data_IF_148751184395
#
_entry.id   IF_148751184395
#
_cell.length_a   1.000
_cell.length_b   1.000
_cell.length_c   1.000
_cell.angle_alpha   90.00
_cell.angle_beta   90.00
_cell.angle_gamma   90.00
#
_symmetry.space_group_name_H-M   'P 1'
#
loop_
_entity.id
_entity.type
_entity.pdbx_description
1 polymer ?
#
# COMPACT_ATOMS: atom_id res chain seq x y z
N UNK A 1 -3.11 15.25 -29.28
CA UNK A 1 -3.16 13.22 -29.05
C UNK A 1 -4.85 13.33 -28.81
N UNK A 2 -5.28 14.59 -28.20
CA UNK A 2 -6.83 14.40 -28.11
C UNK A 2 -7.26 14.05 -26.70
N UNK A 3 -6.49 14.03 -25.60
CA UNK A 3 -6.39 13.73 -24.19
C UNK A 3 -6.80 15.37 -23.61
N UNK A 4 -7.81 15.33 -22.54
CA UNK A 4 -8.60 16.58 -21.81
C UNK A 4 -7.13 16.59 -20.82
N UNK A 5 -5.74 17.02 -20.93
CA UNK A 5 -5.06 17.32 -20.29
C UNK A 5 -5.14 18.97 -19.57
N UNK A 6 -5.01 18.73 -18.30
CA UNK A 6 -5.29 19.58 -17.75
C UNK A 6 -4.05 20.38 -16.39
N UNK A 7 -3.29 19.60 -15.93
CA UNK A 7 -2.17 19.33 -15.12
C UNK A 7 -1.07 18.48 -15.43
N UNK A 8 0.32 19.08 -14.82
CA UNK A 8 1.42 17.62 -15.15
C UNK A 8 1.54 16.30 -14.09
N UNK A 9 0.71 16.60 -13.31
CA UNK A 9 0.98 15.84 -12.14
C UNK A 9 -0.71 14.78 -12.17
N UNK A 10 -0.61 13.40 -13.00
CA UNK A 10 -1.85 12.85 -12.74
C UNK A 10 -2.63 13.43 -13.70
N UNK A 11 -1.92 13.51 -14.97
CA UNK A 11 -2.81 14.31 -15.87
C UNK A 11 -4.40 13.23 -16.58
N UNK A 12 -4.11 12.18 -16.51
CA UNK A 12 -5.58 11.40 -16.74
C UNK A 12 -6.22 11.51 -14.91
N UNK A 13 -6.18 11.43 -14.20
CA UNK A 13 -7.22 11.65 -12.53
C UNK A 13 -7.99 12.97 -13.38
N UNK A 14 -7.48 14.07 -14.03
CA UNK A 14 -8.51 14.65 -14.69
C UNK A 14 -9.45 14.78 -15.67
N UNK A 15 -8.54 13.85 -16.59
CA UNK A 15 -9.53 13.61 -17.77
C UNK A 15 -10.52 12.11 -18.01
N UNK A 16 -10.31 11.62 -16.80
CA UNK A 16 -11.29 10.33 -16.28
C UNK A 16 -12.42 11.31 -15.57
N UNK A 17 -11.94 12.15 -14.79
CA UNK A 17 -13.26 12.77 -13.54
C UNK A 17 -13.91 13.59 -14.52
N UNK A 18 -13.30 14.02 -15.70
CA UNK A 18 -14.14 14.78 -16.26
C UNK A 18 -15.30 14.00 -17.48
N UNK A 19 -14.61 12.59 -18.10
CA UNK A 19 -15.34 11.92 -19.01
C UNK A 19 -16.56 11.32 -17.63
N UNK A 20 -16.56 10.98 -16.52
CA UNK A 20 -17.15 10.69 -15.40
C UNK A 20 -18.69 11.53 -15.58
N UNK A 21 -17.98 13.33 -15.11
CA UNK A 21 -18.86 14.64 -15.38
C UNK A 21 -19.52 14.43 -16.30
N UNK A 22 -19.02 14.12 -17.79
CA UNK A 22 -19.90 14.27 -18.47
C UNK A 22 -20.70 12.70 -18.99
N UNK A 23 -20.85 11.61 -18.64
CA UNK A 23 -21.52 10.85 -18.37
C UNK A 23 -22.66 10.99 -17.62
N UNK A 24 -22.51 11.25 -16.27
CA UNK A 24 -23.72 11.87 -15.80
C UNK A 24 -24.36 13.17 -15.95
N UNK A 25 -23.45 13.78 -16.59
CA UNK A 25 -24.51 15.13 -17.46
C UNK A 25 -25.13 14.81 -18.39
N UNK A 26 -24.81 13.61 -19.48
CA UNK A 26 -25.52 13.06 -20.40
C UNK A 26 -27.27 12.61 -19.97
N UNK A 27 -27.10 12.01 -19.18
CA UNK A 27 -27.96 11.33 -18.19
C UNK A 27 -29.24 12.16 -17.63
N UNK A 28 -28.48 12.79 -17.09
CA UNK A 28 -29.28 14.07 -15.73
C UNK A 28 -29.86 15.64 -16.34
N UNK A 29 -29.08 16.16 -17.18
CA UNK A 29 -29.20 17.41 -17.40
C UNK A 29 -29.59 17.50 -18.96
N UNK A 30 -28.69 16.78 -20.05
CA UNK A 30 -28.80 16.69 -21.39
C UNK A 30 -29.85 15.40 -22.06
N UNK A 31 -30.74 15.05 -21.48
CA UNK A 31 -30.89 13.53 -21.64
C UNK A 31 -32.00 13.73 -23.03
N UNK A 32 -32.60 15.27 -23.18
CA UNK A 32 -33.98 15.27 -24.31
C UNK A 32 -33.29 16.55 -25.33
N UNK A 33 -31.55 16.49 -25.18
CA UNK A 33 -30.92 17.22 -26.39
C UNK A 33 -29.99 15.81 -27.06
N UNK A 34 -30.54 15.33 -28.01
CA UNK A 34 -29.91 14.40 -28.66
C UNK A 34 -28.19 14.86 -29.19
N UNK A 35 -27.98 16.02 -29.74
CA UNK A 35 -26.40 16.45 -29.86
C UNK A 35 -26.05 16.40 -28.84
N UNK A 36 -26.22 17.51 -27.97
CA UNK A 36 -25.54 17.45 -26.41
C UNK A 36 -25.25 16.29 -25.91
N UNK A 37 -25.75 15.05 -25.14
CA UNK A 37 -26.04 13.66 -25.63
C UNK A 37 -24.56 12.97 -26.39
N UNK A 38 -24.87 12.85 -27.72
CA UNK A 38 -23.92 12.88 -28.37
C UNK A 38 -22.53 13.68 -28.47
N UNK A 39 -22.14 14.80 -28.20
CA UNK A 39 -21.18 15.08 -28.21
C UNK A 39 -20.34 15.25 -26.43
N UNK A 40 -21.40 14.69 -25.73
CA UNK A 40 -20.68 14.89 -24.37
C UNK A 40 -20.33 13.16 -24.04
N UNK A 41 -21.09 12.33 -24.18
CA UNK A 41 -20.74 11.10 -24.84
C UNK A 41 -19.69 10.67 -25.60
N UNK A 42 -19.51 11.07 -26.84
CA UNK A 42 -17.96 11.26 -27.39
C UNK A 42 -16.88 11.57 -27.00
N UNK A 43 -17.21 12.70 -26.34
CA UNK A 43 -15.71 13.41 -25.58
C UNK A 43 -15.36 12.28 -24.30
N UNK A 44 -16.60 11.83 -23.92
CA UNK A 44 -15.85 10.99 -22.28
C UNK A 44 -15.51 9.22 -22.77
N UNK A 45 -16.34 8.81 -24.41
CA UNK A 45 -15.67 7.61 -24.38
C UNK A 45 -14.47 7.77 -25.18
N UNK A 46 -13.81 9.38 -25.78
CA UNK A 46 -12.43 9.40 -26.32
C UNK A 46 -11.60 9.52 -25.24
N UNK A 47 -11.92 10.11 -23.79
CA UNK A 47 -10.91 9.99 -23.07
C UNK A 47 -10.61 8.53 -22.00
N UNK A 48 -11.72 7.85 -21.94
CA UNK A 48 -11.72 6.66 -21.59
C UNK A 48 -10.51 5.63 -22.48
N UNK A 49 -11.13 5.65 -23.78
CA UNK A 49 -10.49 4.76 -24.76
C UNK A 49 -9.08 5.78 -24.72
N UNK A 50 -8.72 6.65 -24.89
CA UNK A 50 -7.36 7.31 -24.41
C UNK A 50 -6.85 6.53 -23.70
N UNK A 51 -7.03 6.28 -22.66
CA UNK A 51 -6.44 5.27 -21.09
C UNK A 51 -6.33 4.24 -21.42
N UNK A 52 -7.25 3.33 -22.62
CA UNK A 52 -6.95 2.20 -23.06
C UNK A 52 -5.94 2.23 -24.15
N UNK A 53 -5.68 2.78 -24.38
CA UNK A 53 -4.32 2.67 -26.07
C UNK A 53 -4.55 3.43 -26.94
N UNK A 54 -6.00 3.77 -27.07
CA UNK A 54 -6.16 5.07 -28.14
C UNK A 54 -5.31 6.46 -28.09
N UNK A 55 -3.66 6.18 -28.19
CA UNK A 55 -3.37 7.55 -28.04
C UNK A 55 -1.80 7.46 -28.83
N UNK A 56 -1.12 8.37 -29.23
CA UNK A 56 0.20 8.26 -30.05
C UNK A 56 1.00 7.22 -29.28
N UNK A 57 0.92 6.79 -28.10
CA UNK A 57 2.12 5.90 -27.67
C UNK A 57 1.96 4.83 -27.83
N UNK A 58 0.61 3.92 -28.59
CA UNK A 58 0.06 3.13 -28.57
C UNK A 58 -0.22 2.40 -27.07
N UNK A 59 -0.27 2.58 -26.13
CA UNK A 59 0.24 2.55 -24.86
C UNK A 59 -1.43 2.53 -23.93
N UNK A 60 -1.45 1.72 -23.48
CA UNK A 60 -2.71 1.08 -22.30
C UNK A 60 -2.06 1.51 -20.86
N UNK A 61 -2.55 2.89 -20.60
CA UNK A 61 -2.30 3.49 -18.93
C UNK A 61 -2.87 2.89 -18.40
N UNK A 62 -3.29 1.43 -18.19
CA UNK A 62 -4.13 0.49 -17.70
C UNK A 62 -3.17 -0.34 -17.05
N UNK A 63 -2.92 -0.45 -16.00
CA UNK A 63 -1.92 -1.44 -15.65
C UNK A 63 -2.45 -3.53 -16.06
N UNK A 64 -1.65 -4.01 -16.92
CA UNK A 64 -2.50 -5.32 -16.84
C UNK A 64 -3.45 -5.07 -18.13
N UNK A 65 -3.64 -4.40 -18.97
CA UNK A 65 -4.89 -4.00 -19.81
C UNK A 65 -3.96 -3.97 -21.48
N UNK A 66 -4.46 -5.03 -22.21
CA UNK A 66 -3.74 -5.07 -23.27
C UNK A 66 -2.34 -5.38 -23.83
N UNK A 67 -2.26 -5.53 -24.58
CA UNK A 67 -0.45 -6.03 -24.92
C UNK A 67 0.71 -5.07 -24.58
N UNK A 68 0.38 -3.99 -24.31
CA UNK A 68 1.20 -3.04 -23.45
C UNK A 68 0.49 -1.82 -22.93
N UNK A 69 1.38 -2.18 -21.70
CA UNK A 69 1.01 -1.33 -20.34
C UNK A 69 1.84 -1.05 -19.49
N UNK A 70 2.40 0.34 -18.62
CA UNK A 70 3.43 0.36 -17.46
C UNK A 70 3.82 -0.58 -17.28
N UNK A 71 4.88 -0.66 -16.78
CA UNK A 71 5.91 -1.64 -16.60
C UNK A 71 6.61 -1.78 -14.67
N UNK A 72 6.35 -0.15 -14.49
CA UNK A 72 7.55 0.91 -13.29
C UNK A 72 6.51 1.93 -13.10
N UNK A 73 5.27 1.11 -12.34
CA UNK A 73 4.47 2.24 -11.71
C UNK A 73 5.30 2.76 -10.35
N UNK A 74 4.92 3.39 -9.86
CA UNK A 74 5.17 4.53 -8.69
C UNK A 74 4.17 3.83 -7.37
N UNK A 75 4.53 2.71 -6.64
CA UNK A 75 3.84 1.92 -5.90
C UNK A 75 4.45 1.08 -4.78
N UNK A 76 4.82 1.88 -3.23
CA UNK A 76 5.42 0.91 -2.87
C UNK A 76 5.21 -0.38 -2.43
N UNK A 77 4.07 -0.66 -2.33
CA UNK A 77 3.46 -2.11 -1.52
C UNK A 77 3.59 -2.94 -3.02
N UNK A 78 3.15 -2.64 -3.84
CA UNK A 78 3.38 -3.42 -5.11
C UNK A 78 4.91 -4.01 -5.68
N UNK A 79 5.79 -2.74 -5.20
CA UNK A 79 7.07 -2.88 -5.37
C UNK A 79 7.87 -4.34 -4.67
N UNK A 80 7.23 -4.60 -3.29
CA UNK A 80 7.46 -5.87 -2.79
C UNK A 80 8.31 -5.34 -1.38
N UNK A 81 8.21 -3.71 -1.69
CA UNK A 81 9.33 -3.35 -0.35
C UNK A 81 9.08 -3.44 0.93
N UNK A 82 9.65 -4.41 1.60
CA UNK A 82 9.48 -5.34 3.10
C UNK A 82 9.94 -4.61 4.17
N UNK A 83 10.98 -3.48 4.04
CA UNK A 83 12.18 -3.10 4.69
C UNK A 83 11.56 -1.67 4.92
N UNK A 84 10.43 -0.69 4.23
CA UNK A 84 9.93 0.78 4.36
C UNK A 84 11.41 1.33 3.56
N UNK A 85 12.20 0.96 2.59
CA UNK A 85 12.64 1.17 1.52
C UNK A 85 12.04 1.03 0.37
N UNK A 86 12.53 2.34 -0.32
CA UNK A 86 11.81 1.81 -1.66
C UNK A 86 13.08 0.91 -2.62
N UNK A 87 13.87 0.36 -2.04
CA UNK A 87 15.21 -0.38 -2.69
C UNK A 87 14.71 -2.17 -2.32
N UNK A 88 13.21 -2.30 -2.14
CA UNK A 88 13.29 -4.03 -1.99
C UNK A 88 13.07 -5.10 -2.90
N UNK A 89 12.51 -4.98 -4.17
CA UNK A 89 12.82 -4.74 -5.39
C UNK A 89 12.63 -4.11 -6.42
N UNK A 90 11.92 -3.20 -6.61
CA UNK A 90 12.47 -2.18 -7.06
C UNK A 90 13.03 -1.24 -6.51
N UNK A 91 14.39 -1.10 -7.14
CA UNK A 91 15.30 0.26 -7.10
C UNK A 91 14.63 1.52 -7.63
N UNK A 92 14.50 2.16 -6.84
CA UNK A 92 13.42 3.39 -6.94
C UNK A 92 13.64 4.09 -8.27
N UNK A 93 15.07 4.32 -8.61
CA UNK A 93 16.00 4.62 -9.49
C UNK A 93 16.80 4.12 -10.33
N UNK A 94 16.83 4.80 -11.82
CA UNK A 94 17.40 3.74 -12.93
C UNK A 94 17.06 3.11 -13.91
N UNK A 95 17.55 3.06 -14.56
CA UNK A 95 17.04 2.11 -15.90
C UNK A 95 17.19 0.21 -15.18
N UNK A 96 17.38 0.12 -13.94
CA UNK A 96 17.31 -1.12 -13.51
C UNK A 96 16.24 -1.35 -12.71
N UNK A 97 15.13 -0.95 -12.68
CA UNK A 97 14.29 -0.94 -11.84
C UNK A 97 13.96 -2.40 -12.22
N UNK A 98 13.86 -3.41 -10.86
CA UNK A 98 13.58 -4.89 -10.82
C UNK A 98 11.97 -4.98 -10.86
N UNK A 99 11.81 -6.08 -11.63
CA UNK A 99 9.85 -6.09 -11.91
C UNK A 99 9.43 -6.00 -10.39
N UNK A 100 8.17 -5.20 -10.32
CA UNK A 100 7.40 -5.06 -8.99
C UNK A 100 6.74 -6.94 -8.91
N UNK A 101 6.89 -6.73 -7.64
CA UNK A 101 6.30 -8.13 -6.94
C UNK A 101 4.96 -8.07 -7.35
N UNK A 102 3.94 -7.46 -7.28
CA UNK A 102 2.83 -7.90 -7.57
C UNK A 102 2.07 -6.70 -8.61
N UNK A 103 1.43 -6.91 -9.84
CA UNK A 103 0.58 -6.54 -10.86
C UNK A 103 -0.48 -6.17 -10.03
N UNK A 104 -0.63 -4.55 -10.65
CA UNK A 104 -1.72 -3.74 -9.73
C UNK A 104 -2.63 -4.05 -11.05
N UNK A 105 -3.49 -4.81 -11.52
CA UNK A 105 -4.51 -5.21 -12.30
C UNK A 105 -5.28 -4.14 -12.66
N UNK A 106 -6.11 -3.19 -13.27
CA UNK A 106 -6.93 -2.69 -13.49
C UNK A 106 -6.22 -1.24 -13.11
N UNK A 107 -5.01 -1.04 -12.52
CA UNK A 107 -4.82 0.78 -11.53
C UNK A 107 -4.48 1.15 -12.65
N UNK A 108 -5.16 2.47 -12.93
CA UNK A 108 -4.83 3.42 -13.92
C UNK A 108 -3.28 4.45 -13.28
N UNK A 109 -2.67 4.78 -14.09
CA UNK A 109 -1.41 5.73 -13.69
C UNK A 109 -1.44 7.01 -14.19
N UNK A 110 -0.28 7.85 -13.28
CA UNK A 110 -0.35 9.32 -13.70
C UNK A 110 -0.90 9.62 -15.35
N UNK A 111 -0.34 9.06 -16.58
CA UNK A 111 -0.41 10.10 -17.84
C UNK A 111 0.55 10.88 -18.24
N UNK A 112 0.59 10.97 -19.49
CA UNK A 112 1.44 12.07 -20.35
C UNK A 112 1.41 12.93 -19.37
N UNK A 113 2.71 14.06 -20.14
CA UNK A 113 2.63 15.68 -19.59
C UNK A 113 1.31 16.01 -20.82
N UNK A 114 1.77 17.43 -21.03
CA UNK A 114 0.91 18.68 -22.10
C UNK A 114 1.49 17.92 -23.53
N UNK A 115 2.64 17.09 -23.98
CA UNK A 115 3.02 16.94 -25.23
C UNK A 115 2.35 15.37 -25.87
N UNK A 116 2.09 14.67 -24.87
CA UNK A 116 1.41 13.42 -24.96
C UNK A 116 3.45 12.30 -24.76
N UNK A 117 4.29 13.10 -23.98
CA UNK A 117 5.43 11.98 -23.77
C UNK A 117 5.07 11.34 -21.93
N UNK A 118 5.01 10.39 -22.01
CA UNK A 118 5.11 9.26 -21.49
C UNK A 118 6.27 8.96 -20.92
N UNK A 119 7.03 8.72 -19.30
CA UNK A 119 7.69 8.26 -18.90
C UNK A 119 7.62 6.81 -18.20
N UNK A 120 8.27 5.78 -18.46
CA UNK A 120 7.78 4.82 -17.26
C UNK A 120 9.00 4.08 -16.78
N UNK A 121 9.04 5.64 -15.65
CA UNK A 121 10.71 4.94 -14.69
C UNK A 121 9.50 4.95 -13.10
N UNK A 122 9.50 4.19 -12.18
CA UNK A 122 9.66 4.39 -10.83
C UNK A 122 9.55 5.64 -10.25
N UNK A 123 11.04 6.26 -10.88
CA UNK A 123 11.25 7.42 -9.94
C UNK A 123 10.64 8.75 -10.81
N UNK A 124 9.55 8.77 -11.66
CA UNK A 124 9.14 9.38 -12.19
C UNK A 124 7.42 9.54 -12.40
N UNK A 125 7.48 10.25 -10.91
CA UNK A 125 6.30 10.07 -10.14
C UNK A 125 5.12 10.18 -10.70
N UNK A 126 5.27 11.49 -11.18
CA UNK A 126 4.33 12.21 -11.79
C UNK A 126 3.46 11.40 -13.27
N UNK A 127 3.77 10.94 -13.67
CA UNK A 127 3.91 9.85 -14.53
C UNK A 127 2.89 8.50 -14.13
N UNK A 128 4.08 7.86 -13.42
CA UNK A 128 4.01 6.54 -12.98
C UNK A 128 3.16 6.17 -11.94
N UNK A 129 3.01 7.09 -10.96
CA UNK A 129 2.09 7.18 -9.66
C UNK A 129 0.75 6.53 -10.00
N UNK A 130 0.36 5.57 -8.99
CA UNK A 130 -0.94 4.98 -8.86
C UNK A 130 -1.42 5.15 -7.35
N UNK A 131 -2.30 6.23 -7.50
CA UNK A 131 -2.88 6.51 -6.48
C UNK A 131 -4.35 6.51 -6.53
N UNK A 132 -5.17 6.57 -5.21
CA UNK A 132 -6.71 6.40 -5.02
C UNK A 132 -7.48 7.43 -5.67
N UNK A 133 -7.13 8.69 -5.70
CA UNK A 133 -7.57 9.47 -6.27
C UNK A 133 -7.78 9.63 -7.69
N UNK A 134 -6.48 8.97 -8.26
CA UNK A 134 -6.33 9.01 -10.25
C UNK A 134 -7.38 7.96 -10.19
N UNK A 135 -7.72 7.18 -9.67
CA UNK A 135 -8.38 5.84 -10.05
C UNK A 135 -10.05 6.02 -9.25
N UNK A 136 -10.38 6.93 -8.57
CA UNK A 136 -11.51 7.06 -8.31
C UNK A 136 -12.80 7.83 -9.32
N UNK A 137 -12.02 9.12 -10.17
CA UNK A 137 -13.09 8.87 -11.46
C UNK A 137 -12.92 8.25 -12.48
N UNK A 138 -11.64 7.65 -12.93
CA UNK A 138 -11.99 6.28 -13.45
C UNK A 138 -12.69 5.01 -13.55
N UNK A 139 -12.35 4.42 -11.78
CA UNK A 139 -13.47 3.45 -11.52
C UNK A 139 -15.24 4.14 -11.90
N UNK A 140 -15.10 5.49 -11.50
CA UNK A 140 -16.67 5.95 -11.98
C UNK A 140 -17.10 5.84 -13.45
N UNK A 141 -15.66 6.49 -14.46
CA UNK A 141 -16.23 6.54 -15.83
C UNK A 141 -16.64 5.24 -16.21
N UNK A 142 -16.05 4.01 -15.79
CA UNK A 142 -15.90 2.56 -16.04
C UNK A 142 -17.38 2.05 -15.96
N UNK A 143 -17.89 2.52 -14.85
CA UNK A 143 -18.87 1.80 -14.36
C UNK A 143 -20.16 2.52 -15.30
N UNK A 144 -20.13 3.98 -15.63
CA UNK A 144 -20.65 4.62 -16.68
C UNK A 144 -20.89 3.78 -18.17
N UNK A 145 -19.79 3.45 -18.59
CA UNK A 145 -19.41 2.48 -19.30
C UNK A 145 -20.07 1.19 -19.58
N UNK A 146 -19.67 0.19 -18.14
CA UNK A 146 -20.21 -1.16 -18.43
C UNK A 146 -21.57 -0.49 -18.34
N UNK A 147 -22.62 0.21 -17.66
CA UNK A 147 -24.03 0.48 -17.89
C UNK A 147 -24.26 0.58 -19.21
N UNK A 148 -23.51 1.80 -19.91
CA UNK A 148 -23.91 1.61 -21.34
C UNK A 148 -23.56 0.46 -22.79
N UNK A 149 -22.82 -0.08 -22.52
CA UNK A 149 -22.39 -0.60 -23.11
C UNK A 149 -21.91 -2.52 -22.33
N UNK A 150 -22.04 -2.52 -21.29
CA UNK A 150 -22.18 -3.95 -21.04
C UNK A 150 -21.11 -4.62 -20.86
N UNK A 151 -20.36 -5.78 -20.48
CA UNK A 151 -19.45 -6.20 -19.93
C UNK A 151 -19.36 -7.78 -19.88
N UNK A 152 -18.37 -8.42 -19.65
CA UNK A 152 -17.94 -9.63 -19.50
C UNK A 152 -17.20 -10.08 -18.23
N UNK A 153 -17.44 -10.38 -17.60
CA UNK A 153 -16.25 -11.18 -16.59
C UNK A 153 -15.70 -11.94 -17.42
N UNK A 154 -14.57 -11.89 -17.20
CA UNK A 154 -13.36 -13.11 -17.52
C UNK A 154 -13.40 -13.78 -15.94
N UNK A 155 -13.38 -15.14 -15.92
CA UNK A 155 -13.23 -16.16 -14.90
C UNK A 155 -12.17 -16.80 -14.47
N UNK A 156 -10.87 -15.78 -15.45
CA UNK A 156 -9.55 -16.32 -15.52
C UNK A 156 -8.56 -15.52 -14.50
N UNK A 157 -9.30 -13.79 -14.64
CA UNK A 157 -9.03 -12.95 -13.79
C UNK A 157 -9.36 -12.80 -12.86
N UNK A 158 -8.40 -12.18 -12.00
CA UNK A 158 -7.21 -11.75 -11.85
C UNK A 158 -5.82 -13.32 -11.79
N UNK A 159 -5.17 -13.80 -12.66
CA UNK A 159 -3.90 -14.17 -12.73
C UNK A 159 -3.86 -14.77 -11.00
N UNK A 160 -3.25 -16.06 -10.44
CA UNK A 160 -3.17 -16.02 -9.26
C UNK A 160 -1.34 -16.01 -8.88
N UNK A 161 -1.24 -14.89 -8.45
CA UNK A 161 0.58 -14.49 -9.10
C UNK A 161 1.87 -15.82 -8.10
N UNK A 162 2.19 -16.05 -8.20
CA UNK A 162 3.57 -17.18 -7.86
C UNK A 162 4.81 -16.46 -7.01
N UNK A 163 4.93 -16.53 -6.08
CA UNK A 163 6.32 -15.93 -5.22
C UNK A 163 7.30 -15.80 -6.16
N UNK A 164 7.56 -14.62 -6.18
CA UNK A 164 9.20 -14.49 -6.55
C UNK A 164 10.27 -14.42 -5.97
N UNK A 165 10.32 -14.92 -5.02
CA UNK A 165 11.55 -14.57 -4.10
C UNK A 165 11.19 -15.48 -3.11
N UNK A 166 12.03 -16.35 -2.23
CA UNK A 166 11.64 -16.95 -0.82
C UNK A 166 11.03 -16.27 0.41
N UNK A 167 10.16 -16.27 0.71
CA UNK A 167 9.69 -15.58 1.42
C UNK A 167 10.04 -15.69 3.08
N UNK A 168 10.63 -16.80 3.61
CA UNK A 168 11.32 -17.27 4.75
C UNK A 168 12.13 -17.37 4.29
N UNK A 169 13.36 -17.57 5.52
CA UNK A 169 14.62 -18.04 5.50
C UNK A 169 15.55 -17.64 6.60
N UNK A 170 16.76 -18.67 6.71
CA UNK A 170 17.31 -17.98 7.92
C UNK A 170 18.89 -17.61 6.84
N UNK A 171 19.45 -16.75 8.06
CA UNK A 171 20.85 -16.25 7.60
C UNK A 171 22.03 -16.92 8.88
N UNK A 172 23.14 -16.93 8.95
CA UNK A 172 23.35 -17.40 10.24
C UNK A 172 24.82 -17.17 10.04
N UNK A 173 26.23 -17.31 10.84
CA UNK A 173 27.52 -17.12 10.76
C UNK A 173 28.00 -17.50 12.36
N UNK A 174 28.85 -18.27 12.16
CA UNK A 174 29.57 -18.54 13.29
C UNK A 174 30.39 -17.10 13.90
N UNK A 175 29.62 -16.91 15.25
CA UNK A 175 30.16 -15.86 16.25
C UNK A 175 31.36 -16.45 16.81
N UNK A 176 31.46 -17.58 17.86
CA UNK A 176 32.98 -17.88 18.26
C UNK A 176 32.81 -19.59 17.92
N UNK A 177 33.86 -20.14 17.86
CA UNK A 177 33.79 -22.03 18.56
C UNK A 177 35.27 -22.13 18.77
N UNK A 178 34.95 -23.06 19.63
CA UNK A 178 36.21 -23.85 20.42
C UNK A 178 35.95 -25.15 20.81
N UNK A 179 36.59 -25.78 21.41
CA UNK A 179 36.48 -27.08 21.76
C UNK A 179 35.34 -27.66 22.91
N UNK A 180 34.67 -26.23 23.79
CA UNK A 180 34.24 -26.17 24.43
C UNK A 180 32.90 -25.77 24.02
N UNK A 181 32.38 -25.08 22.59
CA UNK A 181 31.51 -24.36 22.73
C UNK A 181 31.41 -24.19 21.45
N UNK A 182 29.68 -23.76 20.96
CA UNK A 182 29.61 -22.78 19.72
C UNK A 182 29.07 -22.02 20.21
N UNK A 183 29.36 -20.51 19.43
CA UNK A 183 28.43 -19.46 19.48
C UNK A 183 27.81 -19.06 17.82
N UNK A 184 26.67 -18.80 17.82
CA UNK A 184 26.03 -18.24 16.43
C UNK A 184 25.40 -16.95 16.43
N UNK A 185 25.28 -16.54 15.33
CA UNK A 185 24.18 -15.26 15.31
C UNK A 185 23.63 -15.69 14.13
N UNK A 186 22.27 -15.54 14.54
CA UNK A 186 20.99 -15.80 13.51
C UNK A 186 20.59 -14.73 13.35
N UNK A 187 19.75 -14.84 12.08
CA UNK A 187 18.88 -14.22 11.42
C UNK A 187 17.42 -14.15 11.12
N UNK A 188 16.28 -14.79 11.56
CA UNK A 188 15.06 -15.24 11.24
C UNK A 188 14.44 -13.39 10.32
N UNK A 189 14.60 -14.09 9.11
CA UNK A 189 13.53 -13.25 8.18
C UNK A 189 12.50 -13.49 7.50
N UNK A 190 11.52 -12.92 7.83
CA UNK A 190 9.74 -12.56 7.09
C UNK A 190 10.12 -11.59 5.87
N UNK A 191 10.03 -12.42 4.92
CA UNK A 191 9.97 -11.27 3.43
C UNK A 191 8.53 -11.63 2.45
N UNK A 192 7.87 -11.96 3.16
CA UNK A 192 6.17 -13.07 2.66
C UNK A 192 5.41 -11.98 1.85
N UNK A 193 4.99 -11.96 0.68
CA UNK A 193 4.09 -10.68 -0.13
C UNK A 193 2.96 -11.59 -0.83
N UNK A 194 3.10 -13.23 -0.68
CA UNK A 194 2.16 -13.63 -1.75
C UNK A 194 1.12 -14.58 -0.59
N UNK A 195 -0.03 -14.09 0.37
CA UNK A 195 0.09 -12.55 0.72
C UNK A 195 1.53 -12.37 1.51
N UNK A 196 1.40 -11.20 1.84
CA UNK A 196 2.22 -10.59 3.44
C UNK A 196 1.26 -11.09 4.57
N UNK A 197 2.13 -11.86 5.59
CA UNK A 197 1.85 -12.57 6.69
C UNK A 197 2.60 -12.40 7.68
N UNK A 198 1.78 -11.99 8.82
CA UNK A 198 2.86 -11.94 10.09
C UNK A 198 2.74 -13.37 10.47
N UNK A 199 3.81 -14.11 11.16
CA UNK A 199 4.47 -15.21 12.07
C UNK A 199 4.32 -14.93 13.69
N UNK A 200 3.37 -15.26 13.98
CA UNK A 200 3.46 -15.23 15.91
C UNK A 200 4.13 -16.79 16.33
N UNK A 201 4.00 -17.55 15.87
CA UNK A 201 4.15 -18.75 16.61
C UNK A 201 5.82 -18.68 15.98
N UNK A 202 7.04 -17.82 15.57
CA UNK A 202 8.11 -18.48 15.12
C UNK A 202 8.90 -18.87 15.88
N UNK A 203 9.34 -20.10 15.33
CA UNK A 203 10.66 -20.78 16.17
C UNK A 203 11.55 -21.43 15.36
N UNK A 204 12.76 -22.05 15.71
CA UNK A 204 13.52 -22.62 14.27
C UNK A 204 14.88 -23.51 15.14
N UNK A 205 15.21 -24.15 14.32
CA UNK A 205 15.95 -25.25 15.36
C UNK A 205 17.61 -25.74 14.62
N UNK A 206 18.09 -25.56 15.58
CA UNK A 206 19.70 -25.69 15.29
C UNK A 206 19.82 -26.83 15.46
N UNK A 207 20.76 -28.13 14.60
CA UNK A 207 20.86 -29.36 14.87
C UNK A 207 22.35 -29.54 15.46
N UNK A 208 22.97 -30.67 15.88
CA UNK A 208 24.21 -30.90 16.63
C UNK A 208 24.29 -32.73 16.78
N UNK A 209 24.73 -32.95 16.73
CA UNK A 209 25.44 -34.26 16.80
C UNK A 209 26.26 -34.28 18.24
N UNK A 210 25.80 -35.13 19.29
CA UNK A 210 26.60 -35.54 20.42
C UNK A 210 26.99 -37.07 20.34
N UNK A 211 27.53 -37.32 19.49
CA UNK A 211 28.54 -38.72 19.26
C UNK A 211 29.71 -38.33 20.43
N UNK A 212 30.59 -37.46 20.15
CA UNK A 212 31.92 -37.18 21.27
C UNK A 212 31.33 -37.18 22.45
N UNK A 213 30.41 -36.14 22.64
CA UNK A 213 30.17 -36.19 23.93
C UNK A 213 29.81 -37.28 24.95
N UNK A 214 28.71 -38.02 24.00
CA UNK A 214 28.83 -39.59 24.62
C UNK A 214 29.78 -40.14 24.82
N UNK A 215 31.03 -40.39 23.66
CA UNK A 215 31.74 -41.08 23.68
C UNK A 215 32.80 -40.96 24.76
N UNK A 216 33.19 -39.14 25.32
CA UNK A 216 33.78 -38.62 26.35
C UNK A 216 33.04 -39.06 27.91
N UNK A 217 31.76 -40.13 28.06
CA UNK A 217 30.58 -40.52 29.26
C UNK A 217 30.16 -39.03 29.67
N UNK A 218 30.08 -37.91 28.59
CA UNK A 218 28.70 -36.48 28.80
C UNK A 218 27.65 -37.13 28.90
N UNK A 219 26.00 -36.24 28.97
CA UNK A 219 24.95 -36.58 28.49
C UNK A 219 24.82 -35.49 27.74
N UNK A 220 23.39 -35.24 27.32
CA UNK A 220 22.65 -34.31 26.89
C UNK A 220 22.16 -33.17 28.04
N UNK A 221 22.38 -33.44 29.57
CA UNK A 221 21.91 -32.48 30.24
C UNK A 221 22.95 -31.71 30.85
N UNK A 222 24.68 -32.42 30.51
CA UNK A 222 25.64 -31.63 30.38
C UNK A 222 25.92 -30.68 29.67
N UNK A 223 25.17 -30.10 28.32
CA UNK A 223 25.12 -29.00 27.51
C UNK A 223 24.60 -28.03 28.56
N UNK A 224 25.38 -26.81 28.05
CA UNK A 224 24.60 -25.75 29.04
C UNK A 224 24.36 -25.02 27.09
N UNK A 225 23.08 -23.76 26.99
CA UNK A 225 22.50 -23.31 25.92
C UNK A 225 21.95 -21.80 27.08
N UNK A 226 22.30 -20.97 26.47
CA UNK A 226 22.37 -19.53 26.40
C UNK A 226 22.31 -18.46 25.32
N UNK A 227 20.82 -17.59 25.15
CA UNK A 227 21.28 -16.74 24.41
C UNK A 227 22.20 -15.52 25.20
N UNK A 228 23.05 -14.77 24.38
CA UNK A 228 23.39 -13.97 24.44
C UNK A 228 23.43 -12.73 24.17
N UNK A 229 22.28 -12.32 23.09
CA UNK A 229 22.02 -11.30 22.52
C UNK A 229 20.53 -11.87 21.88
N UNK A 230 19.64 -10.93 22.08
CA UNK A 230 18.63 -11.03 21.85
C UNK A 230 17.71 -9.22 20.91
N UNK A 231 17.66 -9.31 19.95
CA UNK A 231 17.29 -8.00 18.95
C UNK A 231 15.76 -7.53 19.55
N UNK A 232 15.12 -8.68 20.13
CA UNK A 232 13.81 -8.46 20.47
C UNK A 232 13.29 -7.85 22.18
N UNK A 233 14.50 -7.89 22.60
CA UNK A 233 14.41 -7.24 24.26
C UNK A 233 13.81 -8.57 25.18
N UNK A 234 14.69 -9.53 25.24
CA UNK A 234 14.24 -10.73 25.73
C UNK A 234 13.08 -11.33 25.57
N UNK A 235 12.58 -11.38 24.74
CA UNK A 235 11.11 -11.55 23.79
C UNK A 235 11.36 -13.16 23.43
N UNK A 236 12.93 -13.90 23.24
CA UNK A 236 13.16 -15.18 22.90
C UNK A 236 13.22 -15.82 24.01
N UNK A 237 13.14 -17.28 23.62
CA UNK A 237 13.87 -18.16 24.45
C UNK A 237 14.27 -19.63 24.10
N UNK A 238 15.11 -20.20 24.49
CA UNK A 238 16.25 -21.04 24.33
C UNK A 238 15.68 -22.44 24.88
N UNK A 239 15.41 -23.82 23.88
CA UNK A 239 15.51 -25.20 25.20
C UNK A 239 16.60 -25.74 25.02
N UNK A 240 16.56 -26.28 26.33
CA UNK A 240 17.50 -27.48 26.55
C UNK A 240 17.41 -28.65 25.22
N UNK A 241 18.87 -29.20 24.80
CA UNK A 241 18.70 -30.15 23.56
C UNK A 241 17.89 -31.26 23.53
N UNK A 242 16.94 -31.24 22.85
CA UNK A 242 16.07 -32.28 22.51
C UNK A 242 16.22 -33.20 21.82
N UNK A 243 16.25 -34.27 22.19
CA UNK A 243 16.85 -35.55 20.99
C UNK A 243 15.78 -35.51 19.43
N UNK A 244 16.76 -35.60 18.79
CA UNK A 244 15.69 -35.57 17.73
C UNK A 244 15.71 -37.04 16.90
N UNK A 245 16.75 -37.67 16.87
CA UNK A 245 17.25 -38.99 16.42
C UNK A 245 18.84 -39.65 16.40
N UNK A 246 18.78 -40.95 17.18
CA UNK A 246 19.90 -41.05 17.73
C UNK A 246 20.61 -40.32 18.60
N UNK A 247 21.73 -39.54 18.14
CA UNK A 247 22.71 -38.65 18.58
C UNK A 247 22.63 -37.33 17.93
N UNK A 248 21.62 -37.10 16.91
CA UNK A 248 21.32 -35.83 16.68
C UNK A 248 20.60 -35.45 17.49
N UNK A 249 20.84 -34.39 18.05
CA UNK A 249 20.42 -33.26 19.20
C UNK A 249 19.73 -31.69 18.51
N UNK A 250 18.69 -31.36 19.18
CA UNK A 250 18.43 -29.27 18.73
C UNK A 250 18.30 -28.65 19.58
N UNK A 251 18.26 -27.68 19.43
CA UNK A 251 17.86 -26.43 20.39
C UNK A 251 16.92 -25.91 19.39
N UNK A 252 15.62 -25.36 20.60
CA UNK A 252 14.77 -24.32 19.69
C UNK A 252 14.49 -23.41 20.38
N UNK A 253 14.60 -22.31 19.47
CA UNK A 253 14.90 -20.62 19.74
C UNK A 253 13.25 -20.44 19.01
N UNK A 254 12.86 -19.91 20.49
CA UNK A 254 10.74 -19.74 19.99
C UNK A 254 10.82 -18.30 20.70
N UNK A 255 9.97 -17.60 19.84
CA UNK A 255 9.60 -15.74 20.01
C UNK A 255 8.29 -15.98 21.13
N UNK A 256 8.64 -15.21 22.63
CA UNK A 256 7.78 -15.29 23.26
C UNK A 256 5.96 -15.26 22.44
N UNK A 257 4.92 -15.05 23.17
CA UNK A 257 3.93 -14.74 23.06
C UNK A 257 3.63 -13.11 22.47
N UNK A 258 3.00 -12.65 21.12
CA UNK A 258 2.89 -11.34 21.08
C UNK A 258 4.17 -10.69 20.11
N UNK A 259 5.21 -11.52 20.35
CA UNK A 259 6.38 -11.08 19.55
C UNK A 259 5.64 -11.49 18.31
N UNK A 260 6.14 -10.39 17.11
CA UNK A 260 5.85 -10.67 15.72
C UNK A 260 7.13 -10.73 14.92
N UNK A 261 6.95 -11.75 13.50
CA UNK A 261 8.05 -10.91 12.71
C UNK A 261 7.05 -10.57 11.37
N UNK A 262 6.90 -9.24 11.22
CA UNK A 262 6.17 -8.86 10.35
C UNK A 262 6.66 -8.50 9.05
N UNK A 263 6.16 -8.67 7.59
CA UNK A 263 6.93 -8.63 5.96
C UNK A 263 7.19 -7.01 6.01
N UNK A 264 6.72 -6.39 6.77
CA UNK A 264 7.13 -4.77 6.56
C UNK A 264 8.02 -4.21 8.15
N UNK A 265 7.91 -2.36 8.10
CA UNK A 265 8.48 -1.79 8.79
C UNK A 265 10.10 -1.80 8.39
N UNK A 266 10.69 -1.30 9.21
CA UNK A 266 12.38 -0.91 8.79
C UNK A 266 12.91 -2.28 9.45
N UNK A 267 12.79 -2.17 10.55
CA UNK A 267 13.29 -3.80 11.34
C UNK A 267 12.56 -4.67 11.75
N UNK A 268 11.15 -5.11 11.51
CA UNK A 268 10.09 -6.04 11.90
C UNK A 268 10.29 -7.02 11.10
N UNK A 269 11.13 -6.98 9.38
CA UNK A 269 11.10 -7.94 8.84
C UNK A 269 11.95 -9.41 9.46
N UNK A 270 13.14 -8.73 10.28
CA UNK A 270 13.99 -9.96 10.82
C UNK A 270 14.45 -9.48 12.21
N UNK A 271 15.00 -10.63 12.46
CA UNK A 271 15.12 -10.69 13.74
C UNK A 271 16.54 -11.24 14.62
N UNK A 272 17.70 -10.61 14.96
CA UNK A 272 19.03 -11.11 15.10
C UNK A 272 19.02 -12.01 16.94
N UNK A 273 19.60 -13.39 16.55
CA UNK A 273 19.27 -13.51 18.12
C UNK A 273 21.27 -14.37 18.22
N UNK A 274 21.99 -14.05 18.93
CA UNK A 274 22.64 -14.81 19.16
C UNK A 274 23.29 -15.49 20.50
N UNK A 275 23.11 -17.17 20.32
CA UNK A 275 23.30 -17.97 21.38
C UNK A 275 24.32 -18.61 20.89
N UNK A 276 24.57 -19.38 22.15
CA UNK A 276 25.76 -20.41 22.48
C UNK A 276 25.45 -21.74 22.99
N UNK A 277 25.70 -22.85 22.48
CA UNK A 277 26.13 -23.76 23.15
C UNK A 277 27.28 -24.69 23.53
N UNK A 278 27.04 -25.54 24.87
CA UNK A 278 28.64 -25.43 25.56
C UNK A 278 28.36 -26.54 26.28
N UNK A 279 29.69 -27.21 26.15
CA UNK A 279 30.21 -27.97 27.36
C UNK A 279 30.55 -27.59 28.45
N UNK A 280 31.16 -28.66 29.25
CA UNK A 280 31.78 -28.15 30.64
C UNK A 280 33.24 -28.12 30.31
N UNK A 281 33.86 -26.46 30.64
CA UNK A 281 35.35 -26.18 30.20
C UNK A 281 36.36 -27.57 30.72
N UNK A 282 35.98 -28.15 31.73
CA UNK A 282 37.20 -29.12 31.70
C UNK A 282 37.02 -30.66 31.13
N UNK A 283 35.98 -30.58 30.19
CA UNK A 283 35.87 -31.93 29.20
C UNK A 283 35.95 -31.48 27.74
N UNK A 284 36.90 -30.47 27.11
CA UNK A 284 36.88 -29.90 26.12
C UNK A 284 37.00 -30.76 25.02
N UNK A 285 35.47 -31.42 24.52
CA UNK A 285 35.48 -32.47 23.42
C UNK A 285 34.01 -32.36 22.26
N UNK A 286 34.08 -30.91 22.50
CA UNK A 286 32.93 -30.42 21.55
C UNK A 286 33.50 -30.30 20.18
N UNK A 287 32.97 -31.09 18.87
CA UNK A 287 33.26 -30.59 17.47
C UNK A 287 31.95 -30.14 16.96
N UNK A 288 32.32 -28.88 16.41
CA UNK A 288 30.80 -28.50 15.78
C UNK A 288 30.67 -28.69 14.26
N UNK A 289 32.21 -29.38 14.11
CA UNK A 289 32.20 -29.69 12.53
C UNK A 289 31.41 -30.84 11.98
N UNK A 290 30.92 -31.43 12.96
CA UNK A 290 30.15 -33.00 13.04
C UNK A 290 28.42 -32.39 12.91
N UNK A 291 28.06 -31.53 13.30
CA UNK A 291 26.90 -30.29 13.46
C UNK A 291 26.29 -30.52 12.10
N UNK A 292 24.89 -30.88 11.93
CA UNK A 292 24.16 -30.77 10.85
C UNK A 292 23.87 -29.34 10.66
N UNK A 293 23.32 -28.27 11.60
CA UNK A 293 23.07 -27.01 11.10
C UNK A 293 24.66 -26.03 11.07
N UNK A 294 25.66 -26.39 11.51
CA UNK A 294 27.08 -26.02 11.56
C UNK A 294 27.50 -25.93 9.61
N UNK A 295 27.15 -27.22 9.24
CA UNK A 295 28.13 -27.02 8.00
C UNK A 295 27.41 -26.18 6.72
N UNK A 296 28.67 -25.35 6.35
CA UNK A 296 28.04 -24.48 5.44
C UNK A 296 27.98 -23.14 6.21
N UNK A 297 28.22 -22.62 7.54
CA UNK A 297 28.55 -21.61 7.68
C UNK A 297 29.79 -21.03 7.94
N UNK A 298 29.84 -19.74 7.77
CA UNK A 298 31.19 -19.06 7.51
C UNK A 298 31.59 -18.09 9.04
N UNK A 299 32.45 -18.16 9.19
CA UNK A 299 32.79 -17.09 10.52
C UNK A 299 32.81 -15.73 10.28
N UNK A 300 31.66 -14.91 11.17
CA UNK A 300 31.96 -13.69 10.95
C UNK A 300 30.93 -13.08 9.85
N UNK A 301 30.83 -13.97 8.77
CA UNK A 301 29.74 -13.74 7.44
C UNK A 301 28.40 -14.50 7.56
N UNK A 302 27.34 -13.34 7.21
CA UNK A 302 25.90 -14.32 7.38
C UNK A 302 26.30 -14.84 6.06
N UNK A 303 25.12 -16.52 6.20
CA UNK A 303 25.17 -17.06 4.90
C UNK A 303 23.60 -17.57 5.35
N UNK A 304 22.75 -17.75 3.80
CA UNK A 304 21.85 -17.98 3.76
C UNK A 304 21.97 -19.76 3.90
N UNK A 305 20.92 -19.94 5.38
CA UNK A 305 21.25 -21.72 5.30
C UNK A 305 19.94 -22.42 5.49
N UNK A 306 19.80 -23.46 4.74
CA UNK A 306 18.49 -24.52 5.16
C UNK A 306 19.09 -25.48 6.30
N UNK A 307 19.59 -25.34 6.84
CA UNK A 307 20.04 -26.51 7.69
C UNK A 307 19.71 -25.83 9.25
N UNK A 308 19.45 -24.35 9.26
CA UNK A 308 18.57 -24.44 10.19
C UNK A 308 17.18 -24.24 9.63
N UNK A 309 16.00 -25.02 10.58
CA UNK A 309 14.92 -24.93 9.71
C UNK A 309 14.04 -24.08 10.92
N UNK A 310 12.71 -23.34 10.22
CA UNK A 310 12.06 -22.33 10.96
C UNK A 310 10.48 -22.73 10.30
N UNK A 311 9.75 -22.78 11.79
CA UNK A 311 8.25 -23.25 11.52
C UNK A 311 7.73 -22.01 12.07
N UNK A 312 6.33 -21.93 11.86
CA UNK A 312 5.07 -21.54 12.03
C UNK A 312 4.27 -23.09 13.42
N UNK A 313 4.28 -22.31 14.16
CA UNK A 313 3.82 -23.01 15.36
C UNK A 313 4.26 -24.81 14.85
N UNK A 314 3.80 -25.72 15.03
CA UNK A 314 4.43 -27.38 14.12
C UNK A 314 4.46 -27.03 13.05
N UNK A 315 4.70 -25.98 11.98
CA UNK A 315 4.38 -26.32 10.57
C UNK A 315 5.97 -25.60 10.11
N UNK A 316 6.46 -26.53 9.67
CA UNK A 316 8.00 -26.59 8.27
C UNK A 316 7.69 -25.33 7.38
N UNK A 317 8.26 -24.05 7.75
CA UNK A 317 8.22 -22.96 6.87
C UNK A 317 9.60 -22.78 5.78
N UNK A 318 10.94 -23.20 6.47
CA UNK A 318 11.99 -23.00 6.20
C UNK A 318 12.62 -23.92 6.43
N UNK A 319 13.93 -24.33 5.38
CA UNK A 319 14.91 -25.50 5.65
C UNK A 319 14.65 -26.83 5.33
N UNK A 320 15.66 -28.02 5.55
CA UNK A 320 15.72 -28.86 5.73
C UNK A 320 15.93 -29.61 7.31
N UNK A 321 15.25 -30.63 7.29
CA UNK A 321 15.40 -31.32 8.82
C UNK A 321 16.57 -32.41 8.32
N UNK A 322 17.43 -32.71 9.47
CA UNK A 322 18.30 -33.79 9.04
C UNK A 322 17.50 -35.31 8.55
N UNK A 323 16.33 -35.37 8.65
CA UNK A 323 16.04 -36.61 7.89
C UNK A 323 15.66 -36.60 6.27
N UNK A 324 15.91 -35.06 5.79
CA UNK A 324 15.45 -34.98 4.30
C UNK A 324 14.11 -33.98 4.22
N UNK A 325 13.24 -34.22 5.56
CA UNK A 325 12.21 -33.44 5.58
C UNK A 325 11.79 -32.17 5.46
N UNK A 326 11.36 -31.35 4.40
CA UNK A 326 11.04 -29.82 4.02
C UNK A 326 9.99 -29.39 3.59
N UNK A 327 9.90 -28.01 3.82
CA UNK A 327 8.51 -27.35 3.32
C UNK A 327 7.92 -28.00 2.65
N UNK A 328 6.47 -28.40 2.56
CA UNK A 328 5.56 -28.64 2.24
C UNK A 328 5.37 -27.48 1.34
N UNK A 329 5.33 -27.86 -0.45
CA UNK A 329 4.54 -26.49 -1.31
C UNK A 329 3.35 -25.93 -0.30
N UNK A 330 3.63 -24.47 -0.35
CA UNK A 330 1.97 -23.83 0.18
C UNK A 330 1.30 -23.85 -1.28
N UNK A 331 0.35 -24.57 -1.39
CA UNK A 331 -1.05 -24.94 -3.34
C UNK A 331 -0.73 -22.91 -2.92
N UNK A 332 -1.21 -22.74 -4.18
CA UNK A 332 -1.31 -21.22 -4.02
C UNK A 332 -2.93 -20.82 -3.33
N UNK A 333 -3.51 -20.06 -2.43
CA UNK A 333 -3.82 -20.11 -1.64
C UNK A 333 -5.03 -19.44 -2.93
N UNK A 334 -5.91 -20.05 -3.27
CA UNK A 334 -7.18 -19.32 -4.28
C UNK A 334 -7.74 -18.56 -3.41
N UNK A 335 -8.18 -17.43 -4.01
CA UNK A 335 -9.30 -16.26 -3.25
C UNK A 335 -9.65 -16.77 -2.85
N UNK A 336 -10.47 -17.18 -1.65
CA UNK A 336 -11.79 -17.09 -1.20
C UNK A 336 -12.40 -16.58 -1.70
N UNK A 337 -13.51 -17.28 -3.20
CA UNK A 337 -14.23 -16.76 -3.39
C UNK A 337 -15.12 -16.89 -2.75
N UNK A 338 -16.04 -16.17 -1.72
CA UNK A 338 -17.13 -16.22 -0.80
C UNK A 338 -18.50 -16.68 -2.02
N UNK A 339 -18.84 -17.58 -1.91
CA UNK A 339 -20.06 -17.86 -2.85
C UNK A 339 -20.97 -16.74 -2.85
N UNK A 340 -20.81 -15.71 -4.48
CA UNK A 340 -21.87 -14.80 -4.78
C UNK A 340 -23.51 -15.51 -4.46
N UNK A 341 -23.79 -14.99 -3.41
CA UNK A 341 -25.08 -15.59 -3.29
C UNK A 341 -25.67 -15.07 -4.23
N UNK A 342 -26.10 -16.23 -4.76
CA UNK A 342 -27.24 -16.16 -6.17
C UNK A 342 -28.45 -16.41 -5.55
N UNK A 343 -28.71 -14.79 -5.00
CA UNK A 343 -29.79 -14.44 -5.26
C UNK A 343 -30.41 -14.57 -6.57
N UNK A 344 -30.24 -15.36 -6.95
CA UNK A 344 -31.97 -15.81 -8.24
C UNK A 344 -33.22 -14.91 -7.85
N UNK A 345 -33.59 -13.84 -7.55
CA UNK A 345 -34.59 -12.93 -7.52
C UNK A 345 -35.02 -12.57 -9.12
N UNK A 346 -36.11 -13.56 -9.43
CA UNK A 346 -36.13 -13.61 -10.78
C UNK A 346 -37.16 -12.00 -11.00
N UNK A 347 -36.20 -10.83 -11.05
CA UNK A 347 -36.93 -9.49 -11.42
C UNK A 347 -38.31 -9.74 -12.48
N UNK A 348 -39.58 -10.49 -11.78
CA UNK A 348 -40.40 -9.19 -12.89
C UNK A 348 -41.06 -8.46 -12.71
N UNK A 349 -40.34 -7.73 -13.78
CA UNK A 349 -40.37 -6.09 -14.63
C UNK A 349 -42.28 -5.83 -14.20
N UNK A 350 -42.67 -5.48 -12.91
CA UNK A 350 -43.69 -4.43 -12.92
C UNK A 350 -42.97 -3.01 -13.32
N UNK A 351 -43.77 -2.68 -14.66
CA UNK A 351 -43.64 -1.83 -15.29
C UNK A 351 -44.60 -0.79 -14.05
N UNK A 352 -44.18 0.13 -13.27
CA UNK A 352 -44.84 1.31 -12.22
C UNK A 352 -44.22 2.30 -12.45
N UNK A 353 -43.91 3.11 -13.53
CA UNK A 353 -43.84 4.37 -13.64
C UNK A 353 -44.63 5.00 -12.22
N UNK A 354 -43.30 5.08 -11.12
CA UNK A 354 -43.33 5.86 -10.30
C UNK A 354 -42.61 6.97 -10.86
N UNK A 355 -43.38 7.99 -11.46
CA UNK A 355 -42.92 9.57 -11.77
C UNK A 355 -42.39 10.19 -10.02
N UNK A 356 -40.91 10.05 -9.90
CA UNK A 356 -39.78 10.79 -9.24
C UNK A 356 -40.06 12.01 -9.24
N UNK A 357 -40.91 13.19 -8.70
CA UNK A 357 -41.40 14.05 -8.59
C UNK A 357 -39.88 14.51 -8.15
N UNK A 358 -38.75 14.94 -8.69
CA UNK A 358 -37.49 15.76 -7.77
C UNK A 358 -38.26 16.97 -7.38
N UNK A 359 -38.57 17.42 -6.44
CA UNK A 359 -39.06 18.52 -5.97
C UNK A 359 -37.55 19.15 -6.06
N UNK A 360 -37.20 20.21 -7.25
CA UNK A 360 -35.88 20.77 -6.87
C UNK A 360 -36.12 21.54 -5.20
N UNK A 361 -34.90 20.98 -4.42
CA UNK A 361 -35.11 22.14 -3.26
C UNK A 361 -34.72 23.31 -3.51
N UNK A 362 -36.19 24.08 -2.96
CA UNK A 362 -36.69 25.35 -2.66
C UNK A 362 -34.94 26.19 -2.66
N UNK A 363 -34.65 27.11 -3.31
CA UNK A 363 -33.11 27.92 -3.33
C UNK A 363 -33.61 28.34 -1.80
N UNK A 364 -33.20 27.70 -0.84
CA UNK A 364 -33.42 28.32 0.61
C UNK A 364 -32.74 29.71 0.85
N UNK A 365 -32.95 30.77 0.35
CA UNK A 365 -32.35 31.99 0.97
C UNK A 365 -32.27 32.15 2.24
N UNK A 366 -30.92 31.31 2.83
CA UNK A 366 -30.43 31.67 4.15
C UNK A 366 -30.29 33.36 4.22
N UNK A 367 -31.53 33.97 5.18
CA UNK A 367 -30.98 35.51 5.25
C UNK A 367 -30.33 35.50 6.71
N UNK A 368 -29.36 35.41 6.47
CA UNK A 368 -28.37 36.27 7.92
C UNK A 368 -28.58 37.12 8.22
N UNK A 369 -28.93 37.24 9.76
CA UNK A 369 -29.39 38.32 10.30
C UNK A 369 -28.40 39.15 10.34
N UNK A 370 -29.12 40.64 9.11
CA UNK A 370 -28.04 41.74 9.55
C UNK A 370 -27.90 42.31 10.70
N UNK A 371 -26.75 42.07 10.89
CA UNK A 371 -26.10 43.09 12.20
C UNK A 371 -25.81 44.62 11.77
N UNK A 372 -26.46 45.14 11.87
CA UNK A 372 -26.55 46.79 11.32
C UNK A 372 -25.80 47.30 12.40
N UNK A 373 -24.56 47.37 12.28
CA UNK A 373 -23.02 48.46 12.82
C UNK A 373 -23.69 49.53 12.35
N UNK A 374 -23.69 50.76 13.24
CA UNK A 374 -23.97 51.60 12.70
C UNK A 374 -22.89 52.71 12.43
N UNK A 375 -22.98 53.68 11.27
CA UNK A 375 -22.33 54.53 10.84
C UNK A 375 -20.67 55.07 10.98
N UNK A 376 -20.20 55.08 10.27
CA UNK A 376 -18.80 55.72 10.27
C UNK A 376 -18.06 55.65 9.06
N UNK A 377 -18.20 56.16 7.88
CA UNK A 377 -17.44 56.04 6.72
C UNK A 377 -17.71 55.46 5.85
N UNK A 378 -17.87 55.16 4.81
CA UNK A 378 -18.12 55.05 3.35
C UNK A 378 -17.23 53.92 3.07
N UNK A 379 -17.53 52.25 3.37
CA UNK A 379 -17.11 51.49 2.75
C UNK A 379 -17.90 49.92 2.94
N UNK A 380 -18.81 49.41 2.08
CA UNK A 380 -19.43 48.68 2.11
C UNK A 380 -18.91 47.15 3.38
N UNK A 381 -19.99 46.76 3.63
CA UNK A 381 -19.64 45.74 4.56
C UNK A 381 -18.89 44.82 4.03
N UNK A 382 -17.83 44.05 4.30
CA UNK A 382 -17.34 42.58 3.38
C UNK A 382 -17.95 41.48 4.12
N UNK A 383 -18.50 41.18 3.20
CA UNK A 383 -18.78 39.76 3.26
C UNK A 383 -17.65 38.70 3.63
N UNK A 384 -17.57 38.03 4.89
CA UNK A 384 -16.47 37.33 5.32
C UNK A 384 -16.54 35.62 4.65
N UNK A 385 -16.05 35.29 3.15
CA UNK A 385 -15.91 34.16 2.70
C UNK A 385 -16.09 34.38 1.50
N UNK A 386 -16.79 35.52 1.39
CA UNK A 386 -17.47 35.75 -0.51
C UNK A 386 -15.99 36.94 -0.93
N UNK A 387 -14.88 35.91 -1.75
CA UNK A 387 -13.85 35.78 -2.12
C UNK A 387 -13.73 36.41 -3.15
N UNK A 388 -15.00 36.19 -4.38
CA UNK A 388 -15.15 36.34 -5.87
C UNK A 388 -15.99 37.83 -5.46
N UNK A 389 -17.03 37.99 -4.65
CA UNK A 389 -17.59 39.74 -4.43
C UNK A 389 -18.98 39.10 -5.39
N UNK A 390 -19.26 38.27 -5.39
CA UNK A 390 -20.97 37.76 -6.07
C UNK A 390 -21.65 37.97 -4.57
N UNK A 391 -21.85 38.10 -3.81
CA UNK A 391 -22.58 37.89 -2.41
C UNK A 391 -22.69 36.72 -2.11
N UNK A 392 -22.45 35.72 -2.79
CA UNK A 392 -22.60 34.02 -1.53
C UNK A 392 -21.59 34.06 -1.16
N UNK A 393 -21.61 33.35 -0.03
CA UNK A 393 -20.60 32.21 0.12
C UNK A 393 -20.56 30.77 0.22
N UNK A 394 -19.87 30.45 -0.63
CA UNK A 394 -19.78 28.68 -1.46
C UNK A 394 -18.57 28.47 -2.52
N UNK A 395 -19.29 27.03 -2.77
CA UNK A 395 -17.27 26.49 -3.38
C UNK A 395 -16.65 27.04 -4.23
N UNK A 396 -17.57 28.09 -4.88
CA UNK A 396 -16.54 28.99 -5.97
C UNK A 396 -15.36 29.90 -5.16
N UNK A 397 -16.00 30.62 -3.82
CA UNK A 397 -15.04 31.36 -2.94
C UNK A 397 -14.09 30.45 -2.37
N UNK A 398 -13.74 29.08 -1.90
CA UNK A 398 -13.00 28.17 -1.50
C UNK A 398 -12.01 27.48 -2.50
N UNK A 399 -12.42 27.59 -3.95
CA UNK A 399 -11.48 27.10 -5.11
C UNK A 399 -10.80 28.30 -5.25
N UNK A 400 -11.68 29.80 -5.35
CA UNK A 400 -10.60 30.71 -5.72
C UNK A 400 -9.41 31.26 -5.05
N UNK A 401 -9.90 30.97 -3.19
CA UNK A 401 -8.68 31.14 -2.26
C UNK A 401 -7.32 30.02 -2.39
N UNK A 402 -8.14 28.93 -2.88
CA UNK A 402 -7.15 27.81 -2.87
C UNK A 402 -5.83 28.02 -3.99
N UNK A 403 -6.59 28.36 -5.36
CA UNK A 403 -5.81 28.81 -6.10
C UNK A 403 -5.04 30.23 -5.86
N UNK A 404 -5.19 30.91 -5.55
CA UNK A 404 -4.42 31.85 -4.97
C UNK A 404 -3.45 31.39 -4.03
N UNK A 405 -3.24 30.58 -2.78
CA UNK A 405 -2.52 29.83 -1.85
C UNK A 405 -1.50 29.12 -3.07
N UNK A 406 -2.24 28.36 -4.45
CA UNK A 406 -1.28 27.76 -5.03
C UNK A 406 -0.52 28.62 -6.45
N UNK A 407 -0.38 29.79 -6.37
CA UNK A 407 0.33 31.21 -7.31
C UNK A 407 -0.42 31.40 -8.33
N UNK A 408 -1.84 30.71 -8.67
CA UNK A 408 -2.88 30.80 -10.02
C UNK A 408 -3.03 31.57 -10.25
N UNK A 409 -4.03 32.32 -8.67
CA UNK A 409 -5.10 33.38 -8.91
C UNK A 409 -4.73 34.58 -7.83
N UNK A 410 -5.02 35.78 -8.28
CA UNK A 410 -4.82 36.88 -7.92
C UNK A 410 -6.15 37.51 -7.13
N UNK A 411 -5.83 37.87 -5.83
CA UNK A 411 -7.33 38.46 -5.08
C UNK A 411 -7.34 39.57 -5.23
N UNK A 412 -8.61 40.42 -5.53
CA UNK A 412 -8.64 41.54 -5.36
C UNK A 412 -8.77 41.87 -4.04
N UNK A 413 -8.11 43.77 -3.77
CA UNK A 413 -8.22 44.14 -2.56
C UNK A 413 -9.25 43.42 -1.83
N UNK A 414 -10.87 43.90 -2.19
CA UNK A 414 -12.13 43.18 -1.22
C UNK A 414 -11.87 41.71 -0.93
N UNK A 415 -11.41 40.46 -2.18
CA UNK A 415 -11.62 39.08 -2.25
C UNK A 415 -10.58 39.35 -0.94
N UNK A 416 -9.11 39.73 -0.84
CA UNK A 416 -8.18 39.68 -0.10
C UNK A 416 -8.77 39.79 1.73
N UNK A 417 -9.91 41.22 1.65
CA UNK A 417 -10.22 41.07 2.90
C UNK A 417 -11.49 40.31 3.56
N UNK A 418 -11.96 39.85 2.24
CA UNK A 418 -13.09 38.92 2.17
C UNK A 418 -12.48 37.19 2.89
N UNK A 419 -11.43 37.02 2.39
CA UNK A 419 -10.84 35.76 2.62
C UNK A 419 -9.93 35.61 3.89
N UNK A 420 -10.18 36.57 4.87
CA UNK A 420 -9.16 36.55 6.58
C UNK A 420 -10.74 36.38 7.10
N UNK A 421 -11.17 35.16 6.68
CA UNK A 421 -12.07 34.70 7.74
C UNK A 421 -12.14 34.30 9.00
N UNK A 422 -10.63 34.13 9.82
CA UNK A 422 -10.36 34.25 11.08
C UNK A 422 -10.39 35.42 11.56
N UNK A 423 -10.28 37.01 10.64
CA UNK A 423 -10.06 37.98 11.37
C UNK A 423 -8.48 38.28 12.42
N UNK A 424 -7.43 37.87 11.58
CA UNK A 424 -6.68 37.83 12.35
C UNK A 424 -5.76 38.92 11.35
N UNK A 425 -5.92 39.56 10.53
CA UNK A 425 -5.21 40.01 9.68
C UNK A 425 -4.11 39.74 8.09
N UNK A 426 -4.26 38.17 8.79
CA UNK A 426 -3.40 37.56 7.90
C UNK A 426 -4.43 36.43 6.49
N UNK A 427 -3.81 36.21 5.57
CA UNK A 427 -4.57 35.46 4.91
C UNK A 427 -4.00 34.14 4.21
N UNK A 428 -4.07 33.23 5.17
CA UNK A 428 -3.52 31.50 5.05
C UNK A 428 -4.06 30.79 5.04
N UNK A 429 -3.29 29.12 5.76
CA UNK A 429 -4.36 28.16 5.65
C UNK A 429 -4.67 27.76 6.36
N UNK A 430 -5.03 28.25 7.19
CA UNK A 430 -6.09 28.20 8.08
C UNK A 430 -7.26 28.96 8.10
N UNK A 431 -7.67 30.00 7.23
CA UNK A 431 -8.40 31.06 6.83
C UNK A 431 -9.20 29.55 5.35
N UNK A 432 -8.39 29.14 4.86
CA UNK A 432 -8.80 28.21 4.14
C UNK A 432 -9.35 26.97 4.72
N UNK A 433 -8.93 26.64 5.52
CA UNK A 433 -9.83 24.84 6.35
C UNK A 433 -10.87 26.16 7.03
N UNK A 434 -11.28 27.23 7.62
CA UNK A 434 -12.05 27.50 8.22
C UNK A 434 -13.11 27.98 7.14
N UNK A 435 -13.35 28.42 5.87
CA UNK A 435 -14.17 28.52 4.92
C UNK A 435 -14.69 27.26 4.34
N UNK A 436 -13.42 26.12 4.38
CA UNK A 436 -14.13 24.89 3.98
C UNK A 436 -15.22 24.48 4.99
N UNK A 437 -14.78 24.59 6.38
CA UNK A 437 -15.78 24.02 6.99
C UNK A 437 -17.35 24.46 6.70
N UNK A 438 -17.03 26.13 6.65
CA UNK A 438 -18.37 26.67 6.76
C UNK A 438 -18.88 26.13 5.34
N UNK A 439 -18.43 26.12 4.19
CA UNK A 439 -18.55 25.77 2.83
C UNK A 439 -19.50 24.54 2.95
N UNK A 440 -18.97 23.74 3.83
CA UNK A 440 -18.95 22.25 4.25
C UNK A 440 -20.24 22.32 5.42
N UNK A 441 -21.12 23.03 5.95
CA UNK A 441 -22.24 23.59 6.53
C UNK A 441 -21.50 23.25 7.92
N UNK A 442 -20.64 23.02 8.18
CA UNK A 442 -20.42 23.13 10.13
C UNK A 442 -21.04 24.30 10.27
N UNK A 443 -20.81 23.85 11.59
CA UNK A 443 -21.63 25.18 12.23
C UNK A 443 -20.80 26.00 13.11
N UNK A 444 -19.63 27.22 12.17
CA UNK A 444 -18.53 28.03 12.25
C UNK A 444 -19.41 29.34 12.34
N UNK A 445 -19.14 30.66 12.21
CA UNK A 445 -18.74 32.03 11.96
C UNK A 445 -17.72 32.39 11.52
N UNK A 446 -17.90 33.03 10.21
CA UNK A 446 -16.70 33.60 9.19
C UNK A 446 -16.65 35.43 10.06
N UNK A 447 -15.58 35.57 10.27
CA UNK A 447 -15.06 36.69 10.33
C UNK A 447 -15.19 37.07 11.89
N UNK A 448 -15.55 38.39 12.40
CA UNK A 448 -14.84 38.74 13.70
C UNK A 448 -15.83 37.85 14.70
N UNK A 449 -15.28 37.27 15.62
CA UNK A 449 -16.26 36.69 16.64
C UNK A 449 -16.07 37.85 17.42
N UNK A 450 -17.65 38.00 18.53
CA UNK A 450 -18.44 38.60 19.30
C UNK A 450 -18.12 38.24 20.60
#
# INVERSE_FOLDING_TARGET
DGLAWLFNWGALRHSTTTAFLAYVSVDEIFADDAAAVKKYTDFADSQMNYCFGDNDNDLSYVIGMGDKYPQAWHHRTSSGSWNDKWGGIGQTTGEDAKPHAHTLYGALVGGPDMTGKYSDKIGDYQYTEVAIDYNAGYTAALCAMIEKYGGKIDPSFPETETPKWTEFYIEACINQASGSYTELKVNATNHSAWPARTVKNLSYNYYMDFTELFDAGLTADDVSVKIGYDEWNDNCTISKPVQYSGNIYYVKISYKDGTKIMPSGQSEHQGEIQFRVSVPDKTPVWDAANDYSFDGLEKQTMVKTDKITMYDGDTLIWGTEPDGTVPKATEPTKPVTTPAQTTTEKVTQATTTAKVTVTTPAKTTVTTPATTLSSGGGSNPVLYGDVDGNGTVEITDLTILSLYFLGDQKLSATGKAAADVEYDSDVNLADLATLKQFVMKDPITLGPKK
#
